data_IF_774664974369
#
_entry.id   IF_774664974369
#
_cell.length_a   1.000
_cell.length_b   1.000
_cell.length_c   1.000
_cell.angle_alpha   90.00
_cell.angle_beta   90.00
_cell.angle_gamma   90.00
#
_symmetry.space_group_name_H-M   'P 1'
#
loop_
_entity.id
_entity.type
_entity.pdbx_description
1 polymer ?
#
# COMPACT_ATOMS: atom_id res chain seq x y z
N UNK A 1 73.75 21.87 -6.01
CA UNK A 1 72.48 20.96 -6.73
C UNK A 1 71.89 21.72 -8.02
N UNK A 2 71.74 21.34 -9.08
CA UNK A 2 71.62 21.68 -10.23
C UNK A 2 69.84 22.08 -9.99
N UNK A 3 69.58 23.56 -10.29
CA UNK A 3 67.74 23.37 -10.37
C UNK A 3 67.48 23.25 -10.78
N UNK A 4 68.03 22.20 -12.08
CA UNK A 4 67.41 21.35 -12.95
C UNK A 4 67.09 19.65 -12.91
N UNK A 5 68.03 19.50 -11.55
CA UNK A 5 67.93 18.17 -10.52
C UNK A 5 66.42 18.16 -9.98
N UNK A 6 66.35 19.83 -9.23
CA UNK A 6 65.11 19.43 -8.45
C UNK A 6 64.06 19.69 -8.79
N UNK A 7 63.68 20.29 -10.24
CA UNK A 7 62.68 20.11 -10.98
C UNK A 7 62.63 18.72 -11.10
N UNK A 8 62.96 17.89 -11.55
CA UNK A 8 63.16 16.75 -12.31
C UNK A 8 62.37 15.51 -11.01
N UNK A 9 62.80 16.16 -10.02
CA UNK A 9 62.47 15.32 -9.01
C UNK A 9 61.02 15.62 -8.17
N UNK A 10 60.44 17.02 -8.49
CA UNK A 10 59.41 17.26 -8.59
C UNK A 10 58.16 16.66 -9.44
N UNK A 11 58.63 17.12 -10.09
CA UNK A 11 57.57 16.38 -11.45
C UNK A 11 57.34 15.07 -11.08
N UNK A 12 58.65 14.49 -11.02
CA UNK A 12 58.62 12.97 -10.79
C UNK A 12 57.74 12.14 -9.45
N UNK A 13 57.83 13.06 -8.73
CA UNK A 13 56.90 13.09 -7.37
C UNK A 13 55.54 13.07 -7.40
N UNK A 14 55.38 14.28 -8.32
CA UNK A 14 53.39 14.65 -8.95
C UNK A 14 53.25 13.13 -9.44
N UNK A 15 54.03 12.17 -10.09
CA UNK A 15 53.38 11.07 -10.93
C UNK A 15 53.09 10.25 -10.02
N UNK A 16 53.43 10.08 -8.64
CA UNK A 16 53.14 8.92 -8.00
C UNK A 16 52.06 9.14 -6.90
N UNK A 17 51.18 10.07 -7.41
CA UNK A 17 49.88 10.51 -6.57
C UNK A 17 48.80 10.41 -7.58
N UNK A 18 48.48 9.24 -8.04
CA UNK A 18 46.92 9.10 -8.58
C UNK A 18 46.39 8.28 -7.65
N UNK A 19 45.62 9.65 -7.52
CA UNK A 19 43.64 8.76 -6.60
C UNK A 19 42.73 8.07 -7.54
N UNK A 20 42.76 7.17 -6.53
CA UNK A 20 41.92 6.28 -7.34
C UNK A 20 40.24 7.06 -7.41
N UNK A 21 39.60 7.18 -7.93
CA UNK A 21 38.80 7.90 -8.55
C UNK A 21 37.41 6.87 -8.39
N UNK A 22 38.37 5.44 -8.11
CA UNK A 22 36.88 4.86 -8.06
C UNK A 22 35.68 4.80 -7.06
N UNK A 23 34.75 5.54 -7.24
CA UNK A 23 33.80 5.37 -6.05
C UNK A 23 32.82 4.47 -6.37
N UNK A 24 32.48 3.29 -5.47
CA UNK A 24 31.34 2.34 -5.33
C UNK A 24 30.04 3.08 -4.94
N UNK A 25 29.40 2.50 -6.33
CA UNK A 25 28.15 3.12 -6.30
C UNK A 25 26.97 2.39 -5.41
N UNK A 26 27.37 1.03 -4.91
CA UNK A 26 26.78 0.09 -4.62
C UNK A 26 27.30 -0.01 -2.59
N UNK A 27 26.42 -0.24 -2.25
CA UNK A 27 26.79 -0.74 -0.75
C UNK A 27 26.94 -2.20 -0.65
N UNK A 28 27.61 -2.88 0.39
CA UNK A 28 27.52 -4.36 0.58
C UNK A 28 26.02 -4.99 0.33
N UNK A 29 25.58 -5.88 -0.05
CA UNK A 29 24.84 -6.69 -0.46
C UNK A 29 23.91 -7.14 1.23
N UNK A 30 23.21 -6.72 1.44
CA UNK A 30 21.79 -6.66 2.84
C UNK A 30 20.35 -7.79 2.84
N UNK A 31 20.54 -8.45 3.20
CA UNK A 31 19.34 -9.04 3.85
C UNK A 31 18.14 -8.08 4.02
N UNK A 32 17.18 -6.82 3.14
CA UNK A 32 16.03 -6.20 3.52
C UNK A 32 15.00 -6.55 3.03
N UNK A 33 14.27 -7.16 3.86
CA UNK A 33 12.81 -7.41 4.23
C UNK A 33 11.48 -6.74 4.21
N UNK A 34 11.16 -7.12 3.04
CA UNK A 34 9.89 -5.52 2.89
C UNK A 34 8.63 -6.61 2.79
N UNK A 35 7.84 -5.97 3.51
CA UNK A 35 6.43 -6.49 4.23
C UNK A 35 5.23 -5.93 3.50
N UNK A 36 4.47 -6.07 2.81
CA UNK A 36 3.37 -5.33 2.22
C UNK A 36 2.11 -6.79 3.02
N UNK A 37 1.14 -6.35 3.66
CA UNK A 37 -0.20 -6.71 4.16
C UNK A 37 -1.49 -5.46 4.37
N UNK A 38 -2.18 -6.16 3.82
CA UNK A 38 -3.39 -5.64 4.52
C UNK A 38 -4.97 -6.73 5.17
N UNK A 39 -5.25 -6.03 6.17
CA UNK A 39 -6.07 -7.20 6.76
C UNK A 39 -7.85 -6.21 6.41
N UNK A 40 -8.57 -7.15 5.74
CA UNK A 40 -9.80 -6.67 5.23
C UNK A 40 -10.79 -6.64 6.48
N UNK A 41 -11.48 -6.34 7.34
CA UNK A 41 -12.04 -7.01 8.53
C UNK A 41 -13.80 -7.08 7.37
N UNK A 42 -14.15 -7.22 5.86
CA UNK A 42 -15.06 -7.69 5.64
C UNK A 42 -14.88 -8.72 4.57
N UNK A 43 -13.58 -9.68 4.49
CA UNK A 43 -13.00 -10.19 3.67
C UNK A 43 -12.20 -11.76 4.52
N UNK A 44 -12.71 -12.57 4.61
CA UNK A 44 -11.80 -14.38 4.90
C UNK A 44 -10.56 -14.51 4.81
N UNK A 45 -10.18 -14.39 3.47
CA UNK A 45 -8.95 -14.58 3.54
C UNK A 45 -7.61 -13.44 3.43
N UNK A 46 -6.75 -13.56 4.40
CA UNK A 46 -5.62 -12.70 4.46
C UNK A 46 -4.53 -12.98 3.83
N UNK A 47 -4.05 -11.88 3.08
CA UNK A 47 -2.38 -12.27 2.35
C UNK A 47 -1.77 -11.05 2.98
N UNK A 48 -0.11 -11.43 3.00
CA UNK A 48 0.84 -11.27 3.17
C UNK A 48 1.91 -11.43 2.40
N UNK A 49 2.54 -10.11 1.79
CA UNK A 49 3.61 -10.36 0.44
C UNK A 49 4.84 -10.02 1.29
N UNK A 50 5.62 -11.18 1.20
CA UNK A 50 7.50 -10.80 1.99
C UNK A 50 8.12 -10.77 0.84
N UNK A 51 8.85 -10.02 0.64
CA UNK A 51 10.04 -9.76 -0.57
C UNK A 51 11.02 -9.67 -0.05
N UNK A 52 12.48 -9.38 -0.67
CA UNK A 52 13.65 -9.00 -0.08
C UNK A 52 14.39 -7.90 -1.17
N UNK A 53 15.03 -7.28 -0.81
CA UNK A 53 16.06 -6.04 -1.97
C UNK A 53 16.74 -6.87 -2.20
N UNK A 54 17.21 -6.44 -3.80
CA UNK A 54 18.13 -7.61 -4.17
C UNK A 54 19.36 -6.37 -4.54
N UNK A 55 20.56 -6.74 -4.85
CA UNK A 55 21.44 -5.59 -5.67
C UNK A 55 22.60 -6.63 -6.05
N UNK A 56 23.17 -6.25 -6.99
CA UNK A 56 24.33 -6.87 -7.65
C UNK A 56 25.19 -6.11 -8.58
N UNK A 57 26.54 -6.07 -8.62
CA UNK A 57 27.29 -4.94 -8.82
C UNK A 57 26.82 -5.19 -10.39
N UNK A 58 27.36 -4.41 -11.08
CA UNK A 58 27.34 -4.21 -12.69
C UNK A 58 25.62 -4.68 -13.28
N UNK A 59 25.01 -4.89 -12.97
CA UNK A 59 23.49 -5.51 -13.34
C UNK A 59 22.46 -4.47 -12.78
N UNK A 60 22.02 -4.62 -14.32
CA UNK A 60 20.76 -2.97 -14.15
C UNK A 60 19.43 -3.66 -12.96
N UNK A 61 19.05 -2.75 -12.45
CA UNK A 61 17.57 -3.19 -11.49
C UNK A 61 16.50 -3.68 -12.26
N UNK A 62 16.85 -3.42 -13.39
CA UNK A 62 15.09 -3.67 -13.91
C UNK A 62 15.34 -5.08 -14.78
N UNK A 63 16.63 -5.97 -15.05
CA UNK A 63 17.06 -7.09 -14.89
C UNK A 63 16.67 -7.96 -13.73
N UNK A 64 17.63 -7.30 -12.77
CA UNK A 64 17.42 -7.89 -11.82
C UNK A 64 15.63 -8.33 -11.04
N UNK A 65 15.14 -6.92 -11.40
CA UNK A 65 13.61 -7.51 -11.23
C UNK A 65 12.81 -8.30 -11.93
N UNK A 66 13.59 -8.52 -13.18
CA UNK A 66 12.69 -9.64 -14.15
C UNK A 66 12.51 -10.61 -13.45
N UNK A 67 13.85 -11.13 -12.83
CA UNK A 67 13.94 -12.70 -12.13
C UNK A 67 12.96 -12.47 -10.67
N UNK A 68 12.15 -13.51 -10.22
CA UNK A 68 11.01 -13.70 -9.31
C UNK A 68 12.26 -13.99 -8.13
N UNK A 69 13.40 -15.11 -8.35
CA UNK A 69 13.97 -15.52 -7.38
C UNK A 69 15.08 -14.30 -6.65
N UNK A 70 14.86 -13.14 -7.00
CA UNK A 70 16.24 -11.81 -6.76
C UNK A 70 15.14 -11.70 -5.76
N UNK A 71 14.08 -11.61 -5.74
CA UNK A 71 13.11 -10.88 -4.62
C UNK A 71 12.56 -11.88 -3.70
N UNK A 72 12.24 -13.00 -4.40
CA UNK A 72 11.08 -14.12 -3.41
C UNK A 72 12.22 -14.76 -2.33
N UNK A 73 11.56 -15.02 -1.14
CA UNK A 73 12.60 -15.90 -0.57
C UNK A 73 12.18 -17.35 -0.80
N UNK A 74 13.59 -18.16 -0.52
CA UNK A 74 12.68 -19.70 -1.09
C UNK A 74 12.23 -20.21 0.04
N UNK A 75 11.12 -21.58 -0.41
CA UNK A 75 10.46 -22.41 0.53
C UNK A 75 11.09 -22.82 1.54
N UNK A 76 10.59 -22.59 2.64
CA UNK A 76 10.92 -22.90 3.72
C UNK A 76 11.69 -22.41 4.79
N UNK A 77 12.30 -20.84 4.04
CA UNK A 77 13.54 -19.83 4.40
C UNK A 77 12.31 -18.92 5.71
N UNK A 78 11.33 -18.74 5.72
CA UNK A 78 10.22 -18.37 6.29
C UNK A 78 9.59 -18.71 7.06
N UNK A 79 9.11 -18.32 8.58
CA UNK A 79 8.05 -19.01 9.41
C UNK A 79 7.35 -17.68 9.63
N UNK A 80 6.13 -17.84 8.75
CA UNK A 80 5.27 -16.56 9.31
C UNK A 80 4.21 -16.77 9.95
N UNK A 81 3.79 -15.66 10.72
CA UNK A 81 3.23 -15.78 11.99
C UNK A 81 1.91 -14.21 11.74
N UNK A 82 0.83 -14.33 12.20
CA UNK A 82 -0.18 -13.62 12.67
C UNK A 82 -0.84 -13.39 14.01
N UNK A 83 -0.87 -12.38 14.73
CA UNK A 83 -1.12 -12.49 15.82
C UNK A 83 -2.30 -11.28 16.45
N UNK A 84 -3.20 -11.77 17.03
CA UNK A 84 -4.17 -10.99 17.70
C UNK A 84 -4.00 -10.51 18.53
N UNK A 85 -3.97 -9.47 19.12
CA UNK A 85 -3.91 -8.53 20.20
C UNK A 85 -4.65 -7.67 20.87
N UNK A 86 -4.86 -8.06 22.09
CA UNK A 86 -5.82 -6.98 22.69
C UNK A 86 -5.20 -5.40 22.66
N UNK A 87 -5.90 -4.85 22.61
CA UNK A 87 -5.15 -3.41 22.15
C UNK A 87 -5.78 -2.91 23.82
N UNK A 88 -6.17 -2.99 24.72
CA UNK A 88 -6.56 -2.41 26.29
C UNK A 88 -5.07 -3.01 26.91
N UNK A 89 -4.96 -4.44 26.81
CA UNK A 89 -3.74 -5.31 27.93
C UNK A 89 -2.41 -5.84 26.85
N UNK A 90 -2.93 -5.80 26.09
CA UNK A 90 -1.16 -5.85 25.07
C UNK A 90 -1.41 -7.89 25.04
N UNK A 91 -2.10 -8.07 25.44
CA UNK A 91 -2.16 -9.71 25.24
C UNK A 91 -2.25 -10.40 24.20
N UNK A 92 -1.62 -11.44 23.70
CA UNK A 92 -1.65 -12.33 22.43
C UNK A 92 -3.37 -12.99 22.55
N UNK A 93 -4.29 -12.93 21.88
CA UNK A 93 -5.55 -13.38 21.72
C UNK A 93 -5.50 -15.01 21.03
N UNK A 94 -5.23 -14.13 19.93
CA UNK A 94 -4.69 -15.86 18.58
C UNK A 94 -3.36 -15.86 18.43
N UNK A 95 -3.13 -16.50 17.63
CA UNK A 95 -2.25 -16.78 17.05
C UNK A 95 -2.26 -17.59 15.53
N UNK A 96 -2.08 -17.52 14.11
CA UNK A 96 -2.10 -17.58 13.25
C UNK A 96 -1.37 -17.99 12.36
N UNK A 97 -0.78 -19.31 11.94
CA UNK A 97 0.21 -19.66 10.94
C UNK A 97 -0.13 -19.48 9.60
N UNK A 98 0.57 -18.81 8.68
CA UNK A 98 0.41 -18.49 7.19
C UNK A 98 0.91 -19.41 6.46
N UNK A 99 0.00 -19.98 5.42
CA UNK A 99 0.42 -21.09 4.75
C UNK A 99 1.14 -20.31 3.28
N UNK A 100 2.20 -20.40 2.91
CA UNK A 100 2.74 -20.03 1.83
C UNK A 100 2.14 -20.82 0.27
N UNK A 101 1.78 -19.84 -0.14
CA UNK A 101 0.98 -20.30 -1.57
C UNK A 101 2.02 -19.39 -2.49
N UNK A 102 1.46 -20.00 -4.28
CA UNK A 102 2.25 -19.19 -5.24
C UNK A 102 1.14 -19.60 -6.69
N UNK A 103 1.55 -18.24 -7.09
CA UNK A 103 0.63 -18.09 -7.93
C UNK A 103 -0.97 -18.27 -7.78
N UNK A 104 -1.96 -17.94 -6.06
CA UNK A 104 -3.20 -17.84 -6.24
C UNK A 104 -3.83 -16.60 -6.21
N UNK A 105 -2.76 -15.47 -6.18
CA UNK A 105 -3.34 -14.25 -6.85
C UNK A 105 -2.54 -13.95 -8.01
N UNK A 106 -2.54 -14.40 -8.99
CA UNK A 106 -1.49 -14.11 -10.31
C UNK A 106 -1.15 -12.64 -10.23
N UNK A 107 0.25 -12.37 -10.93
CA UNK A 107 0.27 -10.77 -11.01
C UNK A 107 0.08 -10.59 -12.05
N UNK A 108 -0.41 -8.87 -12.51
CA UNK A 108 -0.22 -8.29 -13.95
C UNK A 108 1.76 -8.42 -14.36
N UNK A 109 1.56 -8.31 -15.71
CA UNK A 109 2.71 -7.68 -16.76
C UNK A 109 3.47 -6.79 -16.14
N UNK A 110 4.77 -6.81 -16.06
CA UNK A 110 4.68 -5.07 -15.38
C UNK A 110 6.65 -5.85 -15.89
N UNK A 111 7.69 -4.27 -15.02
CA UNK A 111 9.33 -4.56 -14.70
C UNK A 111 9.36 -5.75 -13.88
N UNK A 112 8.48 -5.90 -13.18
CA UNK A 112 8.80 -6.84 -11.84
C UNK A 112 8.72 -8.43 -12.76
N UNK A 113 8.94 -9.29 -12.32
CA UNK A 113 8.81 -10.31 -12.76
C UNK A 113 7.00 -11.02 -11.85
N UNK A 114 6.31 -11.51 -12.68
CA UNK A 114 4.55 -12.08 -12.51
C UNK A 114 4.69 -13.75 -13.01
N UNK A 115 6.06 -14.43 -13.04
CA UNK A 115 5.91 -15.44 -13.23
C UNK A 115 5.34 -16.50 -11.84
N UNK A 116 5.69 -15.68 -10.75
CA UNK A 116 5.74 -16.64 -9.75
C UNK A 116 5.42 -15.57 -8.47
N UNK A 117 4.04 -15.67 -8.04
CA UNK A 117 3.82 -14.44 -7.00
C UNK A 117 3.38 -15.36 -6.04
N UNK A 118 4.56 -15.58 -4.78
CA UNK A 118 4.68 -16.20 -3.67
C UNK A 118 4.05 -15.24 -2.92
N UNK A 119 3.03 -15.83 -1.85
CA UNK A 119 1.95 -14.80 -0.85
C UNK A 119 2.17 -15.86 0.33
N UNK A 120 1.75 -15.48 1.53
CA UNK A 120 1.16 -16.13 2.84
C UNK A 120 0.45 -16.06 3.17
N UNK A 121 -0.88 -16.75 3.32
CA UNK A 121 -2.35 -16.35 3.76
C UNK A 121 -2.53 -16.96 5.05
N UNK A 122 -3.76 -16.18 5.42
CA UNK A 122 -4.22 -16.77 7.19
C UNK A 122 -5.67 -16.91 6.61
N UNK A 123 -6.85 -17.61 7.17
CA UNK A 123 -7.90 -17.64 7.12
C UNK A 123 -8.77 -17.25 8.30
N UNK A 124 -8.86 -15.91 8.41
CA UNK A 124 -10.33 -15.44 9.67
C UNK A 124 -11.25 -14.79 9.16
N UNK A 125 -12.54 -15.04 9.05
CA UNK A 125 -13.96 -14.21 8.67
C UNK A 125 -14.44 -13.40 9.44
N UNK A 126 -13.67 -13.35 11.19
CA UNK A 126 -14.44 -12.41 11.98
C UNK A 126 -12.88 -11.52 12.58
N UNK A 127 -12.30 -10.85 11.63
CA UNK A 127 -11.51 -9.67 12.32
C UNK A 127 -12.02 -8.51 12.96
N UNK A 128 -11.25 -9.05 14.31
CA UNK A 128 -12.01 -7.71 15.50
C UNK A 128 -11.42 -6.42 15.27
N UNK A 129 -12.22 -4.92 15.08
CA UNK A 129 -11.56 -3.97 15.14
C UNK A 129 -10.79 -3.53 15.98
N UNK A 130 -11.60 -3.55 16.72
CA UNK A 130 -10.54 -3.59 18.26
C UNK A 130 -9.19 -3.52 18.39
N UNK A 131 -9.03 -4.41 17.52
CA UNK A 131 -7.77 -5.36 18.31
C UNK A 131 -6.39 -4.95 17.29
N UNK A 132 -5.61 -5.08 17.74
CA UNK A 132 -4.08 -4.86 16.89
C UNK A 132 -3.80 -6.16 16.23
N UNK A 133 -2.95 -5.82 14.80
CA UNK A 133 -2.74 -7.36 14.27
C UNK A 133 -1.03 -6.74 14.44
N UNK A 134 -0.66 -8.07 14.67
CA UNK A 134 1.04 -7.85 14.33
C UNK A 134 1.37 -9.28 13.23
N UNK A 135 2.19 -8.78 12.29
CA UNK A 135 2.96 -10.11 11.66
C UNK A 135 3.96 -10.37 12.29
N UNK A 136 4.52 -11.14 13.04
CA UNK A 136 6.05 -11.75 12.92
C UNK A 136 6.53 -12.77 11.73
N UNK A 137 7.30 -12.36 10.91
CA UNK A 137 8.20 -13.14 10.59
C UNK A 137 9.56 -14.26 11.00
N UNK A 138 10.24 -14.89 10.73
CA UNK A 138 11.11 -15.37 11.03
C UNK A 138 12.23 -16.40 10.07
N UNK A 139 13.36 -15.47 9.73
CA UNK A 139 14.18 -16.08 8.31
C UNK A 139 14.62 -17.39 9.48
N UNK A 140 14.48 -18.72 8.90
CA UNK A 140 15.25 -19.45 9.73
C UNK A 140 16.78 -19.63 9.54
N UNK A 141 16.99 -18.96 8.23
CA UNK A 141 18.79 -18.99 7.79
C UNK A 141 19.25 -18.21 8.08
N UNK A 142 19.03 -16.95 8.63
CA UNK A 142 19.54 -15.58 8.70
C UNK A 142 19.70 -15.45 10.49
N UNK A 143 18.65 -16.17 11.05
CA UNK A 143 18.29 -16.27 12.69
C UNK A 143 17.78 -15.04 13.07
N UNK A 144 16.80 -14.18 11.91
CA UNK A 144 16.30 -13.04 11.76
C UNK A 144 14.77 -12.96 12.03
N UNK A 145 14.76 -12.26 13.59
CA UNK A 145 12.67 -11.91 13.22
C UNK A 145 13.17 -10.24 12.85
N UNK A 146 11.77 -10.50 11.82
CA UNK A 146 10.69 -9.33 11.42
C UNK A 146 9.42 -8.87 11.77
N UNK A 147 9.15 -7.90 12.54
CA UNK A 147 7.89 -7.74 12.96
C UNK A 147 7.13 -6.48 12.33
N UNK A 148 5.72 -6.91 12.46
CA UNK A 148 4.58 -5.55 11.93
C UNK A 148 3.92 -5.17 12.09
N UNK A 149 3.20 -4.33 12.75
CA UNK A 149 1.99 -4.10 13.35
C UNK A 149 0.81 -3.28 12.97
N UNK A 150 -0.33 -3.08 12.62
CA UNK A 150 -1.43 -2.17 12.22
C UNK A 150 -2.47 -2.54 13.07
N UNK A 151 -3.65 -1.13 12.82
CA UNK A 151 -4.89 -0.94 13.55
C UNK A 151 -5.60 -1.37 12.41
N UNK A 152 -6.98 -1.69 12.53
CA UNK A 152 -7.74 -2.14 11.71
C UNK A 152 -9.05 -0.52 11.48
N UNK A 153 -9.24 -0.23 10.62
CA UNK A 153 -9.65 1.03 10.55
C UNK A 153 -11.19 0.93 11.13
N UNK A 154 -11.55 1.72 11.11
CA UNK A 154 -13.34 1.65 12.11
C UNK A 154 -13.85 2.53 10.95
N UNK A 155 -15.14 2.09 11.20
CA UNK A 155 -16.84 2.15 10.32
C UNK A 155 -16.98 3.83 10.66
N UNK A 156 -17.31 4.04 8.73
CA UNK A 156 -17.61 5.53 8.77
C UNK A 156 -19.39 5.53 8.59
N UNK A 157 -19.78 6.69 9.27
CA UNK A 157 -21.09 6.57 9.18
C UNK A 157 -21.86 7.90 8.76
N UNK A 158 -22.27 7.92 7.46
CA UNK A 158 -23.12 9.39 6.85
C UNK A 158 -24.37 9.60 8.09
N UNK A 159 -24.20 11.21 8.72
CA UNK A 159 -25.27 11.43 9.93
C UNK A 159 -26.33 12.08 9.07
N UNK A 160 -26.00 13.11 8.55
CA UNK A 160 -26.59 13.55 7.36
C UNK A 160 -26.72 14.06 5.98
N UNK A 161 -27.03 13.68 4.82
CA UNK A 161 -28.83 13.51 5.38
C UNK A 161 -28.54 11.72 5.55
N UNK A 162 -30.01 11.68 6.41
CA UNK A 162 -30.49 10.50 6.61
C UNK A 162 -31.56 9.82 6.12
N UNK A 163 -31.32 8.27 5.97
CA UNK A 163 -32.64 7.68 5.32
C UNK A 163 -33.88 8.27 4.85
N UNK A 164 -34.66 8.96 6.31
CA UNK A 164 -35.34 9.41 6.06
C UNK A 164 -35.91 10.86 5.44
N UNK A 165 -35.23 11.52 5.53
CA UNK A 165 -34.79 12.78 4.58
C UNK A 165 -35.13 13.44 3.37
N UNK A 166 -36.01 13.85 2.53
CA UNK A 166 -36.07 13.94 0.98
C UNK A 166 -35.21 15.44 0.70
N UNK A 167 -34.22 15.41 0.42
CA UNK A 167 -32.74 16.21 -0.26
C UNK A 167 -33.28 17.28 -0.79
N UNK A 168 -33.80 17.85 -0.82
CA UNK A 168 -34.40 19.27 -1.91
C UNK A 168 -33.05 20.51 -1.40
N UNK A 169 -32.40 21.00 -2.59
CA UNK A 169 -31.63 21.92 -3.03
C UNK A 169 -32.74 23.61 -3.00
N UNK A 170 -33.83 23.24 -3.21
CA UNK A 170 -34.97 24.63 -3.46
C UNK A 170 -36.03 24.47 -2.87
N UNK A 171 -36.82 25.54 -2.40
CA UNK A 171 -37.65 25.19 -1.78
C UNK A 171 -38.83 26.22 -2.12
N UNK A 172 -40.46 26.31 -2.34
CA UNK A 172 -41.25 26.96 -3.23
C UNK A 172 -41.01 27.02 -4.91
N UNK A 173 -42.15 28.06 -5.21
CA UNK A 173 -42.05 27.82 -6.72
C UNK A 173 -40.90 28.67 -7.60
N UNK A 174 -40.94 28.51 -8.74
CA UNK A 174 -39.90 28.40 -9.54
C UNK A 174 -39.81 30.08 -9.61
N UNK A 175 -40.94 31.11 -9.66
CA UNK A 175 -40.75 32.16 -9.57
C UNK A 175 -40.18 33.41 -7.94
N UNK A 176 -40.30 32.23 -6.94
CA UNK A 176 -40.32 32.73 -5.62
C UNK A 176 -39.57 32.14 -4.60
N UNK A 177 -39.51 30.67 -4.66
CA UNK A 177 -38.49 30.21 -3.99
C UNK A 177 -37.22 30.45 -3.77
N UNK A 178 -36.52 29.85 -2.66
CA UNK A 178 -35.10 30.29 -2.40
C UNK A 178 -33.88 28.65 -2.66
N UNK A 179 -33.23 28.78 -2.44
CA UNK A 179 -32.03 27.32 -2.18
C UNK A 179 -32.18 27.16 -0.33
N UNK A 180 -32.10 26.09 -0.82
CA UNK A 180 -31.99 25.49 0.45
C UNK A 180 -30.44 24.76 0.32
N UNK A 181 -29.83 25.50 2.16
CA UNK A 181 -28.53 25.18 2.38
C UNK A 181 -28.83 23.42 2.98
N UNK A 182 -27.95 22.90 2.31
CA UNK A 182 -28.16 21.12 3.19
C UNK A 182 -26.55 20.81 3.74
N UNK A 183 -26.26 20.75 5.58
CA UNK A 183 -25.46 19.90 5.87
C UNK A 183 -25.21 18.50 5.44
N UNK A 184 -23.85 18.56 5.14
CA UNK A 184 -23.88 16.91 4.85
C UNK A 184 -22.35 16.61 6.13
N UNK A 185 -22.77 15.52 6.29
CA UNK A 185 -21.86 14.80 7.64
C UNK A 185 -22.03 13.99 8.33
N UNK A 186 -21.02 12.99 8.39
CA UNK A 186 -20.16 12.04 8.44
C UNK A 186 -19.70 11.48 10.06
N UNK A 187 -19.94 10.39 11.05
CA UNK A 187 -18.97 10.26 12.08
C UNK A 187 -17.58 9.53 11.64
N UNK A 188 -16.68 9.63 12.12
CA UNK A 188 -15.01 9.03 11.30
C UNK A 188 -14.82 7.59 12.68
N UNK A 189 -14.45 6.56 11.95
CA UNK A 189 -14.66 5.60 12.93
C UNK A 189 -12.77 5.54 13.63
N UNK A 190 -12.77 5.28 14.59
CA UNK A 190 -11.14 5.21 14.77
C UNK A 190 -10.38 4.79 13.48
N UNK A 191 -8.96 5.12 13.79
CA UNK A 191 -7.83 4.76 13.22
C UNK A 191 -7.81 5.16 11.56
N UNK A 192 -8.65 6.32 11.42
CA UNK A 192 -8.98 6.75 10.18
C UNK A 192 -7.86 7.94 9.99
N UNK A 193 -7.14 8.02 9.06
CA UNK A 193 -6.09 9.22 8.31
C UNK A 193 -6.73 10.05 7.40
N UNK A 194 -7.92 9.75 6.78
CA UNK A 194 -8.47 10.67 5.61
C UNK A 194 -9.84 9.92 5.33
N UNK A 195 -10.51 11.01 5.03
CA UNK A 195 -11.56 10.53 4.63
C UNK A 195 -11.80 11.18 3.28
N UNK A 196 -12.58 10.84 2.39
CA UNK A 196 -13.08 11.31 1.30
C UNK A 196 -14.64 11.31 1.15
N UNK A 197 -15.22 12.63 0.91
CA UNK A 197 -16.83 12.63 0.96
C UNK A 197 -16.99 13.04 -0.49
N UNK A 198 -18.31 12.05 -1.18
CA UNK A 198 -18.65 12.32 -2.15
C UNK A 198 -20.40 12.45 -2.40
N UNK A 199 -21.16 13.28 -2.87
CA UNK A 199 -22.53 13.26 -3.27
C UNK A 199 -22.64 12.72 -5.00
N UNK A 200 -23.13 11.56 -4.25
CA UNK A 200 -23.92 11.34 -6.04
C UNK A 200 -25.49 11.47 -6.07
N UNK A 201 -25.41 11.98 -7.16
CA UNK A 201 -26.66 12.81 -7.56
C UNK A 201 -27.10 11.21 -8.82
N UNK A 202 -27.92 10.74 -8.71
CA UNK A 202 -28.73 9.50 -9.32
C UNK A 202 -29.74 10.23 -10.58
N UNK A 203 -30.24 10.94 -11.50
CA UNK A 203 -31.24 11.51 -11.93
C UNK A 203 -31.45 11.13 -13.45
N UNK A 204 -32.84 11.38 -13.78
CA UNK A 204 -33.40 10.70 -15.24
C UNK A 204 -33.82 11.89 -15.67
N UNK A 205 -32.85 12.08 -17.40
CA UNK A 205 -33.87 13.23 -18.22
C UNK A 205 -34.80 12.86 -18.75
N UNK A 206 -35.85 13.37 -18.85
CA UNK A 206 -37.29 13.31 -19.03
C UNK A 206 -37.21 14.46 -20.54
N UNK A 207 -37.80 13.75 -21.46
CA UNK A 207 -37.84 14.61 -22.86
C UNK A 207 -39.55 15.16 -22.93
N UNK A 208 -39.71 16.13 -23.78
CA UNK A 208 -40.91 16.36 -24.30
C UNK A 208 -41.38 14.97 -25.49
N UNK A 209 -42.68 14.97 -25.49
CA UNK A 209 -43.19 13.98 -26.12
C UNK A 209 -42.86 14.29 -27.85
N UNK A 210 -42.86 15.75 -27.84
CA UNK A 210 -42.11 16.32 -29.02
C UNK A 210 -41.12 15.74 -29.35
N UNK A 211 -40.20 15.62 -28.67
CA UNK A 211 -38.16 15.41 -28.94
C UNK A 211 -38.73 13.67 -29.33
N UNK A 212 -39.27 12.86 -29.51
CA UNK A 212 -39.61 11.24 -29.61
C UNK A 212 -38.14 10.91 -29.05
N UNK A 213 -37.72 11.31 -27.61
CA UNK A 213 -36.24 10.90 -27.56
C UNK A 213 -36.71 10.42 -26.37
N UNK A 214 -36.23 8.87 -26.06
CA UNK A 214 -36.20 7.89 -24.64
C UNK A 214 -35.68 8.68 -22.92
N UNK A 215 -36.16 8.46 -21.67
CA UNK A 215 -35.37 8.50 -20.97
C UNK A 215 -34.59 8.16 -20.84
N UNK A 216 -33.64 9.19 -20.07
CA UNK A 216 -31.93 9.24 -19.87
C UNK A 216 -31.19 8.94 -19.02
N UNK A 217 -30.93 7.88 -18.30
CA UNK A 217 -30.29 7.80 -16.89
C UNK A 217 -28.59 8.73 -16.83
N UNK A 218 -28.46 9.53 -15.69
CA UNK A 218 -27.68 10.37 -15.37
C UNK A 218 -27.33 10.22 -14.44
N UNK A 219 -25.77 10.75 -14.05
CA UNK A 219 -25.24 10.51 -12.83
C UNK A 219 -23.83 12.22 -12.77
N UNK A 220 -24.48 12.42 -11.99
CA UNK A 220 -23.54 13.74 -11.18
C UNK A 220 -22.78 13.23 -9.81
N UNK A 221 -21.39 13.42 -9.69
CA UNK A 221 -20.44 13.02 -8.79
C UNK A 221 -20.00 14.43 -8.34
N UNK A 222 -19.99 14.68 -7.13
CA UNK A 222 -19.55 16.31 -6.68
C UNK A 222 -18.70 15.90 -5.55
N UNK A 223 -17.17 15.80 -5.63
CA UNK A 223 -16.55 15.76 -4.18
C UNK A 223 -16.74 17.06 -3.19
N UNK A 224 -16.79 16.49 -1.67
CA UNK A 224 -16.89 17.36 -0.70
C UNK A 224 -15.68 17.51 0.15
N UNK A 225 -14.93 18.15 -0.35
CA UNK A 225 -13.69 18.55 0.01
C UNK A 225 -12.74 17.27 -0.81
#
# INVERSE_FOLDING_TARGET
MNKLSLIAITIASSLLFSCNDNVDINADFQDITVVHSAIDPNDTEHYVKINRAFLQDGVDANELAANSDNFNYPAGELSVTAQEINSGNGNVLKTYNLVRTVNERPKNPGIFANDSNVLYKFTEASIERNNIYRIKIYNNKLDKEITSETKIVGTNTVTTPSQSQKMGFWTGDVGSGAYVSRSISFTTGKNIGRVEARLVFNYIDHFTVASGLSPISRRIVMRLG
#
